data_IF_883428243718
#
_entry.id   IF_883428243718
#
_cell.length_a   1.000
_cell.length_b   1.000
_cell.length_c   1.000
_cell.angle_alpha   90.00
_cell.angle_beta   90.00
_cell.angle_gamma   90.00
#
_symmetry.space_group_name_H-M   'P 1'
#
loop_
_entity.id
_entity.type
_entity.pdbx_description
1 polymer ?
#
# COMPACT_ATOMS: atom_id res chain seq x y z
N UNK A 1 20.37 -2.42 5.32
CA UNK A 1 19.69 -2.78 4.93
C UNK A 1 18.17 -2.19 4.36
N UNK A 2 18.03 -2.58 3.00
CA UNK A 2 16.35 -1.74 2.49
C UNK A 2 15.43 -2.45 3.58
N UNK A 3 14.86 -0.93 3.82
CA UNK A 3 13.11 -1.22 4.13
C UNK A 3 12.76 -0.16 4.12
N UNK A 4 10.86 -0.34 4.18
CA UNK A 4 10.45 0.38 3.64
C UNK A 4 8.89 0.15 4.14
N UNK A 5 8.03 1.12 4.31
CA UNK A 5 6.66 0.16 4.62
C UNK A 5 5.43 0.24 3.69
N UNK A 6 4.30 -0.56 4.00
CA UNK A 6 3.47 -0.75 3.79
C UNK A 6 2.34 -1.33 4.08
N UNK A 7 1.38 -1.31 3.38
CA UNK A 7 0.04 -2.40 4.12
C UNK A 7 -0.21 -4.01 4.20
N UNK A 8 -0.73 -5.02 4.89
CA UNK A 8 -1.05 -6.08 4.57
C UNK A 8 -2.51 -6.21 3.96
N UNK A 9 -2.74 -6.58 2.73
CA UNK A 9 -4.23 -6.86 2.55
C UNK A 9 -5.12 -5.62 1.86
N UNK A 10 -6.11 -5.79 2.20
CA UNK A 10 -7.27 -4.77 1.70
C UNK A 10 -8.28 -4.07 2.55
N UNK A 11 -8.43 -3.05 2.52
CA UNK A 11 -8.94 -2.22 3.83
C UNK A 11 -9.96 -1.48 3.15
N UNK A 12 -11.07 -1.02 3.62
CA UNK A 12 -12.57 -0.30 3.33
C UNK A 12 -12.62 0.78 4.26
N UNK A 13 -13.00 1.83 4.11
CA UNK A 13 -13.57 2.71 4.98
C UNK A 13 -14.61 3.83 4.66
N UNK A 14 -16.03 4.42 5.30
CA UNK A 14 -16.81 5.37 4.52
C UNK A 14 -16.69 6.44 5.67
N UNK A 15 -17.16 7.46 5.37
CA UNK A 15 -17.38 8.35 5.81
C UNK A 15 -18.40 10.01 5.34
N UNK A 16 -18.51 10.70 5.80
CA UNK A 16 -19.88 11.83 5.23
C UNK A 16 -19.32 13.19 5.77
N UNK A 17 -19.45 13.91 4.66
CA UNK A 17 -19.29 15.58 5.06
C UNK A 17 -20.16 16.17 4.54
N UNK A 18 -20.67 17.39 5.24
CA UNK A 18 -21.79 17.82 3.85
C UNK A 18 -22.54 16.89 3.08
N UNK A 19 -23.27 16.07 3.30
CA UNK A 19 -23.98 15.08 2.77
C UNK A 19 -23.27 14.46 1.30
N UNK A 20 -21.99 14.66 1.47
CA UNK A 20 -21.28 14.21 0.54
C UNK A 20 -20.50 12.83 1.16
N UNK A 21 -20.47 11.42 0.81
CA UNK A 21 -19.97 10.46 0.99
C UNK A 21 -18.86 9.98 0.58
N UNK A 22 -17.86 9.77 1.08
CA UNK A 22 -16.35 9.27 0.43
C UNK A 22 -15.84 7.39 0.97
N UNK A 23 -15.83 6.92 -0.03
CA UNK A 23 -16.06 5.55 0.06
C UNK A 23 -14.64 5.63 -0.12
N UNK A 24 -13.72 4.88 0.69
CA UNK A 24 -12.34 4.74 0.49
C UNK A 24 -11.62 3.26 0.76
N UNK A 25 -11.18 2.82 -0.39
CA UNK A 25 -10.40 1.69 -0.71
C UNK A 25 -8.89 1.58 -0.82
N UNK A 26 -8.26 0.73 0.10
CA UNK A 26 -6.87 0.48 -0.14
C UNK A 26 -6.18 -0.70 0.22
N UNK A 27 -5.28 -0.66 -0.91
CA UNK A 27 -4.92 -2.22 -1.00
C UNK A 27 -3.30 -2.48 -1.28
N UNK A 28 -2.51 -3.42 -0.82
CA UNK A 28 -1.14 -3.86 -1.12
C UNK A 28 -0.81 -3.72 -2.17
N UNK A 29 0.07 -3.90 -3.40
CA UNK A 29 0.13 -4.04 -4.81
C UNK A 29 1.77 -3.64 -4.96
N UNK A 30 2.14 -5.07 -5.60
CA UNK A 30 3.84 -4.75 -5.97
C UNK A 30 3.89 -4.02 -6.94
N UNK A 31 2.64 -4.19 -8.45
CA UNK A 31 2.83 -3.62 -9.72
C UNK A 31 2.12 -2.49 -9.81
N UNK A 32 2.54 -1.63 -11.45
CA UNK A 32 1.68 -0.63 -11.32
C UNK A 32 0.68 -1.13 -12.31
N UNK A 33 0.52 -2.13 -12.65
CA UNK A 33 -0.53 -3.21 -13.60
C UNK A 33 -1.40 -3.44 -12.22
N UNK A 34 -1.37 -4.10 -11.13
CA UNK A 34 -2.23 -3.91 -10.22
C UNK A 34 -2.89 -2.88 -9.77
N UNK A 35 -2.07 -2.16 -9.32
CA UNK A 35 -3.12 -0.60 -9.15
C UNK A 35 -4.08 -0.22 -10.19
N UNK A 36 -3.60 -0.81 -11.29
CA UNK A 36 -4.65 0.06 -12.07
C UNK A 36 -5.91 -1.13 -12.35
N UNK A 37 -5.12 -2.18 -12.23
CA UNK A 37 -6.24 -3.74 -12.04
C UNK A 37 -7.31 -2.97 -10.86
N UNK A 38 -6.84 -2.89 -10.09
CA UNK A 38 -7.68 -2.06 -8.62
C UNK A 38 -8.21 -1.14 -8.73
N UNK A 39 -7.83 0.00 -9.62
CA UNK A 39 -8.33 1.34 -9.58
C UNK A 39 -9.75 0.79 -10.26
N UNK A 40 -9.19 0.13 -11.62
CA UNK A 40 -10.32 -0.18 -12.77
C UNK A 40 -11.36 -0.86 -12.23
N UNK A 41 -11.29 -2.04 -11.36
CA UNK A 41 -12.25 -2.99 -10.16
C UNK A 41 -13.21 -1.71 -9.42
N UNK A 42 -12.70 -1.10 -8.72
CA UNK A 42 -13.57 0.29 -8.13
C UNK A 42 -14.56 1.01 -8.85
N UNK A 43 -13.73 1.59 -10.10
CA UNK A 43 -14.72 2.33 -11.24
C UNK A 43 -15.58 1.43 -11.43
N UNK A 44 -15.61 0.73 -11.77
CA UNK A 44 -16.61 -0.88 -12.55
C UNK A 44 -17.63 -0.83 -11.22
N UNK A 45 -17.13 -1.03 -9.92
CA UNK A 45 -18.15 -1.41 -8.81
C UNK A 45 -18.95 0.01 -8.75
N UNK A 46 -18.52 1.31 -8.55
CA UNK A 46 -19.19 2.40 -8.22
C UNK A 46 -19.38 3.32 -10.03
N UNK A 47 -19.55 2.71 -10.89
CA UNK A 47 -20.28 3.36 -12.20
C UNK A 47 -20.74 3.91 -12.58
N UNK A 48 -21.79 4.65 -11.30
CA UNK A 48 -22.60 5.63 -11.26
C UNK A 48 -22.22 6.91 -10.34
N UNK A 49 -20.88 6.64 -9.69
CA UNK A 49 -20.19 7.73 -8.97
C UNK A 49 -19.76 8.53 -10.24
N UNK A 50 -19.36 10.16 -9.62
CA UNK A 50 -19.12 10.82 -11.29
C UNK A 50 -17.30 10.82 -10.67
N UNK A 51 -16.76 10.69 -9.54
CA UNK A 51 -15.12 10.43 -9.17
C UNK A 51 -14.67 9.24 -8.05
N UNK A 52 -14.12 8.54 -8.81
CA UNK A 52 -12.74 7.95 -8.45
C UNK A 52 -12.09 8.33 -8.45
N UNK A 53 -11.47 8.98 -7.36
CA UNK A 53 -9.84 9.54 -7.54
C UNK A 53 -9.44 8.45 -7.19
N UNK A 54 -7.51 8.35 -7.45
CA UNK A 54 -6.84 7.26 -6.83
C UNK A 54 -5.27 8.01 -6.99
N UNK A 55 -4.64 7.07 -5.87
CA UNK A 55 -3.06 7.83 -5.81
C UNK A 55 -1.92 6.30 -5.29
N UNK A 56 -1.60 6.11 -5.94
CA UNK A 56 -0.59 4.83 -6.01
C UNK A 56 0.88 5.26 -5.98
N UNK A 57 1.63 4.08 -4.83
CA UNK A 57 3.34 4.58 -4.70
C UNK A 57 3.78 3.19 -4.99
N UNK A 58 4.74 3.18 -5.81
CA UNK A 58 4.91 1.62 -6.40
C UNK A 58 6.49 1.41 -6.33
N UNK A 59 7.21 0.31 -5.54
CA UNK A 59 8.58 0.36 -5.97
C UNK A 59 9.13 0.37 -4.03
N UNK A 60 10.34 -0.28 -4.25
CA UNK A 60 11.23 -0.13 -2.48
C UNK A 60 11.75 1.49 -1.95
N UNK A 61 12.07 2.09 -3.12
CA UNK A 61 12.31 3.91 -3.29
C UNK A 61 11.34 4.66 -3.64
N UNK A 62 10.05 3.88 -4.04
CA UNK A 62 9.28 5.12 -4.17
C UNK A 62 9.03 5.36 -5.28
N UNK A 63 9.64 4.46 -6.39
CA UNK A 63 10.40 5.17 -7.55
C UNK A 63 8.80 5.58 -8.64
N UNK A 64 8.02 4.89 -8.66
CA UNK A 64 6.59 5.13 -9.38
C UNK A 64 5.58 5.63 -8.15
N UNK A 65 4.95 7.02 -8.68
CA UNK A 65 4.27 7.65 -7.89
C UNK A 65 3.61 8.40 -8.80
N UNK A 66 1.67 8.22 -8.94
CA UNK A 66 0.92 8.78 -9.80
C UNK A 66 -0.35 9.22 -8.57
N UNK A 67 -1.16 9.66 -9.15
CA UNK A 67 -2.58 10.53 -8.93
C UNK A 67 -3.67 10.72 -9.86
N UNK A 68 -4.62 10.85 -9.79
CA UNK A 68 -6.13 10.94 -10.30
C UNK A 68 -7.01 11.87 -9.79
N UNK A 69 -7.66 13.05 -10.13
CA UNK A 69 -8.74 13.78 -9.78
C UNK A 69 -9.73 13.07 -10.82
N UNK A 70 -10.08 11.93 -10.97
CA UNK A 70 -10.84 11.55 -11.94
C UNK A 70 -11.94 12.28 -11.86
N UNK A 71 -11.88 13.93 -12.90
CA UNK A 71 -12.89 14.84 -12.80
C UNK A 71 -13.22 15.84 -12.03
N UNK A 72 -12.38 15.26 -10.74
CA UNK A 72 -12.76 17.13 -9.63
C UNK A 72 -12.23 17.94 -10.11
N UNK A 73 -11.91 18.98 -9.71
CA UNK A 73 -10.94 20.02 -9.38
C UNK A 73 -9.52 20.17 -9.78
N UNK A 74 -8.55 20.49 -10.73
CA UNK A 74 -6.99 19.90 -10.52
C UNK A 74 -6.52 20.17 -9.41
N UNK A 75 -5.82 18.98 -8.27
CA UNK A 75 -5.26 19.01 -7.68
C UNK A 75 -5.64 19.18 -6.50
N UNK A 76 -7.29 19.12 -6.34
CA UNK A 76 -7.90 18.58 -5.20
C UNK A 76 -8.17 17.45 -4.72
N UNK A 77 -7.58 16.37 -5.60
CA UNK A 77 -8.31 14.98 -4.64
C UNK A 77 -6.65 13.98 -4.81
N UNK A 78 -6.46 13.70 -5.96
CA UNK A 78 -5.55 12.91 -6.38
C UNK A 78 -4.07 13.40 -5.54
N UNK A 79 -3.58 14.69 -5.57
CA UNK A 79 -2.19 15.30 -5.35
C UNK A 79 -2.62 14.77 -3.36
N UNK A 80 -3.71 15.59 -2.78
CA UNK A 80 -3.52 15.24 -1.39
C UNK A 80 -3.71 14.03 -1.07
N UNK A 81 -4.16 12.72 -1.71
CA UNK A 81 -4.84 11.66 -1.17
C UNK A 81 -2.74 11.37 -1.41
N UNK A 82 -1.72 11.09 -2.40
CA UNK A 82 -0.41 11.05 -2.86
C UNK A 82 0.07 11.11 -1.75
N UNK A 83 0.27 12.84 -1.38
CA UNK A 83 1.19 13.10 0.09
C UNK A 83 0.42 12.59 1.02
N UNK A 84 -0.70 12.28 1.26
CA UNK A 84 -0.75 11.48 2.63
C UNK A 84 0.08 10.25 3.16
N UNK A 85 0.07 9.53 1.51
CA UNK A 85 1.00 8.52 1.63
C UNK A 85 1.95 8.68 1.57
N UNK A 86 2.31 9.45 0.89
CA UNK A 86 3.97 10.28 1.28
C UNK A 86 4.65 10.12 2.94
N UNK A 87 3.49 10.79 3.57
CA UNK A 87 3.86 11.57 4.92
C UNK A 87 3.69 10.29 5.69
N UNK A 88 3.15 9.15 5.60
CA UNK A 88 3.81 8.49 6.16
C UNK A 88 4.23 6.91 5.83
N UNK A 89 5.13 7.49 4.68
CA UNK A 89 6.26 6.67 4.06
C UNK A 89 5.99 5.49 3.52
N UNK A 90 5.09 5.17 3.19
CA UNK A 90 4.25 3.92 2.49
C UNK A 90 4.76 3.99 0.89
N UNK A 91 4.90 2.94 0.50
CA UNK A 91 4.95 1.86 -0.57
C UNK A 91 4.60 0.92 -1.05
N UNK A 92 4.48 0.36 -2.35
CA UNK A 92 3.88 -0.78 -2.85
C UNK A 92 1.99 -0.54 -2.06
N UNK A 93 1.70 0.55 -2.47
CA UNK A 93 -0.13 0.65 -2.04
C UNK A 93 -0.81 1.61 -2.61
N UNK A 94 -2.03 1.16 -3.78
CA UNK A 94 -3.03 1.96 -3.87
C UNK A 94 -4.18 2.63 -2.94
N UNK A 95 -4.64 3.19 -3.10
CA UNK A 95 -6.08 3.90 -2.79
C UNK A 95 -6.87 4.74 -3.49
N UNK A 96 -8.13 3.97 -3.52
CA UNK A 96 -8.92 4.71 -4.72
C UNK A 96 -10.22 5.66 -3.78
N UNK A 97 -10.55 6.69 -3.72
CA UNK A 97 -11.75 7.57 -3.06
C UNK A 97 -12.83 7.93 -3.94
N UNK A 98 -13.62 6.96 -3.81
CA UNK A 98 -15.26 7.35 -4.87
C UNK A 98 -15.76 8.58 -3.83
N UNK A 99 -16.47 9.29 -4.03
CA UNK A 99 -17.17 10.63 -3.75
C UNK A 99 -18.71 10.03 -4.74
N UNK A 100 -19.46 10.49 -3.71
CA UNK A 100 -21.24 10.84 -4.27
C UNK A 100 -21.32 11.97 -3.72
N UNK A 101 -21.23 13.09 -4.34
CA UNK A 101 -22.26 14.78 -3.62
C UNK A 101 -23.71 14.49 -3.34
N UNK A 102 -23.70 15.19 -2.06
CA UNK A 102 -24.37 15.35 -1.62
C UNK A 102 -25.37 16.89 -1.56
N UNK A 103 -25.13 17.52 -2.77
CA UNK A 103 -25.73 18.18 -3.09
C UNK A 103 -25.31 20.02 -2.46
N UNK A 104 -24.13 19.63 -1.40
CA UNK A 104 -23.40 20.58 -0.70
C UNK A 104 -22.24 20.89 -1.28
N UNK A 105 -21.58 22.17 -2.16
CA UNK A 105 -20.50 22.08 -2.34
C UNK A 105 -18.93 22.15 -1.40
N UNK A 106 -18.21 21.84 -1.56
CA UNK A 106 -17.10 21.29 -0.11
C UNK A 106 -16.05 22.99 -1.04
N UNK A 107 -16.33 22.81 -1.67
CA UNK A 107 -14.76 24.35 -2.17
C UNK A 107 -13.56 23.32 -2.55
N UNK A 108 -12.31 24.28 -3.28
CA UNK A 108 -11.20 23.33 -3.46
C UNK A 108 -10.89 23.17 -2.00
N UNK A 109 -10.25 23.85 -1.01
CA UNK A 109 -9.89 23.61 -0.08
C UNK A 109 -10.60 22.69 1.01
N UNK A 110 -12.40 22.57 0.82
CA UNK A 110 -12.72 21.21 1.26
C UNK A 110 -12.66 20.38 0.43
N UNK A 111 -12.61 20.10 -0.46
CA UNK A 111 -12.19 18.80 -1.19
C UNK A 111 -10.66 18.04 -0.52
N UNK A 112 -9.57 19.12 -0.93
CA UNK A 112 -8.23 19.04 -0.47
C UNK A 112 -8.23 17.93 0.90
N UNK A 113 -8.96 18.80 1.59
CA UNK A 113 -9.12 18.30 3.21
C UNK A 113 -9.56 16.80 3.44
N UNK A 114 -10.84 17.19 2.76
CA UNK A 114 -11.83 15.26 2.37
C UNK A 114 -11.00 14.27 1.87
N UNK A 115 -10.81 14.71 0.65
CA UNK A 115 -9.40 13.47 0.13
C UNK A 115 -8.65 12.83 1.22
N UNK A 116 -7.80 14.11 2.08
CA UNK A 116 -6.75 13.64 2.46
C UNK A 116 -7.10 12.93 3.93
N UNK A 117 -8.50 13.53 4.49
CA UNK A 117 -9.28 12.68 5.62
C UNK A 117 -9.13 11.56 5.61
N UNK A 118 -10.07 11.01 4.11
CA UNK A 118 -10.37 9.86 3.29
C UNK A 118 -9.26 8.59 3.54
N UNK A 119 -8.22 9.13 3.33
CA UNK A 119 -6.78 8.30 3.41
C UNK A 119 -6.45 8.02 4.60
N UNK A 120 -5.97 9.57 5.28
CA UNK A 120 -5.96 9.10 7.05
C UNK A 120 -6.58 7.94 7.44
N UNK A 121 -8.44 7.87 7.09
CA UNK A 121 -9.08 6.91 8.09
C UNK A 121 -8.89 5.68 7.43
N UNK A 122 -8.83 5.49 6.04
CA UNK A 122 -8.05 4.34 5.58
C UNK A 122 -6.86 3.28 6.19
N UNK A 123 -5.97 4.85 6.15
CA UNK A 123 -4.82 4.15 7.20
C UNK A 123 -4.90 4.02 8.52
N UNK A 124 -5.66 4.46 9.14
CA UNK A 124 -6.47 4.23 10.07
C UNK A 124 -6.83 2.72 11.22
N UNK A 125 -7.39 1.95 10.08
CA UNK A 125 -7.79 0.84 10.10
C UNK A 125 -6.74 -0.20 9.69
N UNK A 126 -5.94 0.25 8.66
CA UNK A 126 -5.17 -0.84 7.97
C UNK A 126 -3.89 -1.50 9.06
N UNK A 127 -3.48 -2.48 8.72
CA UNK A 127 -2.38 -3.00 9.15
C UNK A 127 -0.96 -2.62 8.94
N UNK A 128 -0.33 -1.55 8.83
CA UNK A 128 0.98 -0.78 8.54
C UNK A 128 2.04 -2.04 8.73
N UNK A 129 2.58 -2.72 7.88
CA UNK A 129 3.86 -3.51 8.15
C UNK A 129 5.15 -3.23 7.56
N UNK A 130 6.14 -3.63 8.14
CA UNK A 130 7.64 -2.77 7.38
C UNK A 130 8.46 -4.38 6.74
N UNK A 131 8.78 -4.33 5.13
CA UNK A 131 8.97 -4.96 4.53
C UNK A 131 10.55 -4.29 4.56
N UNK A 132 11.07 -5.56 4.71
CA UNK A 132 13.00 -5.84 4.92
C UNK A 132 13.29 -6.90 3.67
N UNK A 133 14.08 -6.12 2.86
CA UNK A 133 14.91 -6.75 1.63
C UNK A 133 16.27 -7.69 2.50
N UNK A 134 16.24 -9.13 2.57
CA UNK A 134 17.77 -10.01 2.70
C UNK A 134 17.56 -10.93 1.51
N UNK A 135 18.73 -11.26 1.33
CA UNK A 135 19.61 -11.87 0.73
C UNK A 135 19.38 -13.48 0.86
N UNK A 136 19.21 -13.97 -0.16
CA UNK A 136 19.00 -15.30 0.32
C UNK A 136 19.84 -15.97 -0.30
N UNK A 137 20.56 -17.27 0.59
CA UNK A 137 22.08 -18.02 0.03
C UNK A 137 21.33 -19.46 0.17
N UNK A 138 21.66 -20.20 -0.63
CA UNK A 138 21.82 -21.89 -0.31
C UNK A 138 23.04 -22.22 0.28
N UNK A 139 23.30 -22.79 1.08
CA UNK A 139 24.65 -23.43 1.63
C UNK A 139 24.43 -24.72 1.49
N UNK A 140 25.34 -26.05 0.85
CA UNK A 140 25.16 -27.52 1.13
C UNK A 140 26.06 -27.35 2.14
N UNK A 141 25.92 -28.06 2.95
CA UNK A 141 27.05 -28.78 4.35
C UNK A 141 27.16 -30.09 4.37
N UNK A 142 28.12 -30.21 5.21
CA UNK A 142 28.00 -31.95 5.94
C UNK A 142 27.90 -31.83 6.87
N UNK A 143 27.18 -33.04 7.54
CA UNK A 143 26.70 -33.08 8.51
C UNK A 143 27.22 -32.79 9.79
N UNK A 144 28.35 -33.21 10.14
CA UNK A 144 29.42 -32.65 10.78
C UNK A 144 29.71 -31.34 10.92
N UNK A 145 29.58 -30.54 10.39
CA UNK A 145 30.05 -28.82 10.40
C UNK A 145 28.09 -28.17 10.84
N UNK A 146 27.29 -29.47 10.66
CA UNK A 146 26.15 -28.73 11.09
C UNK A 146 25.78 -27.69 12.29
N UNK A 147 26.27 -28.55 13.43
CA UNK A 147 25.94 -28.00 14.49
C UNK A 147 26.53 -26.69 15.07
N UNK A 148 27.99 -26.85 14.80
CA UNK A 148 28.86 -25.81 14.35
C UNK A 148 28.56 -24.41 13.65
N UNK A 149 28.05 -24.89 12.81
CA UNK A 149 27.22 -23.42 11.50
C UNK A 149 25.68 -22.87 12.08
N UNK A 150 25.47 -24.16 12.80
CA UNK A 150 23.75 -23.61 13.50
C UNK A 150 24.06 -22.75 14.62
N UNK A 151 25.11 -23.25 15.35
CA UNK A 151 25.14 -22.18 16.64
C UNK A 151 26.33 -20.53 16.08
N UNK A 152 27.11 -20.94 15.47
CA UNK A 152 27.09 -19.57 14.03
C UNK A 152 25.93 -18.79 13.85
N UNK A 153 25.35 -19.33 13.06
CA UNK A 153 24.06 -18.48 12.61
C UNK A 153 23.22 -18.02 13.62
N UNK A 154 23.39 -18.72 14.88
CA UNK A 154 22.09 -18.06 15.87
C UNK A 154 23.36 -17.16 16.45
N UNK A 155 24.41 -17.03 17.14
CA UNK A 155 25.22 -16.54 17.79
C UNK A 155 25.24 -14.80 16.39
N UNK A 156 25.29 -14.55 15.35
CA UNK A 156 25.18 -13.83 14.36
C UNK A 156 23.74 -13.14 14.03
N UNK A 157 22.68 -13.82 14.47
CA UNK A 157 21.26 -13.68 14.51
C UNK A 157 20.20 -13.66 13.09
N UNK A 158 21.64 -14.68 11.97
CA UNK A 158 21.33 -15.25 10.79
C UNK A 158 20.08 -16.03 10.66
N UNK A 159 18.97 -15.70 10.38
CA UNK A 159 17.77 -16.71 10.13
C UNK A 159 18.01 -17.77 9.12
N UNK A 160 17.42 -18.80 9.83
CA UNK A 160 17.56 -19.82 8.59
C UNK A 160 15.82 -19.82 8.07
N UNK A 161 15.85 -20.19 7.07
CA UNK A 161 14.63 -19.80 6.06
C UNK A 161 14.10 -21.47 5.70
N UNK A 162 15.20 -22.28 5.27
CA UNK A 162 14.77 -24.12 4.95
C UNK A 162 15.59 -24.73 5.52
N UNK A 163 15.65 -26.13 5.42
CA UNK A 163 17.20 -26.88 5.77
C UNK A 163 16.32 -28.34 5.50
N UNK A 164 16.94 -28.77 4.07
CA UNK A 164 16.63 -30.02 3.79
C UNK A 164 17.47 -31.03 3.89
N UNK A 165 17.47 -32.16 4.56
CA UNK A 165 18.57 -33.29 4.36
C UNK A 165 18.57 -34.09 3.55
N UNK A 166 19.23 -34.24 3.01
CA UNK A 166 19.85 -35.33 1.88
C UNK A 166 21.09 -36.63 2.31
N UNK A 167 20.34 -37.23 2.30
CA UNK A 167 21.53 -38.89 2.23
C UNK A 167 22.22 -38.49 1.06
N UNK A 168 23.45 -38.38 1.11
CA UNK A 168 25.07 -38.50 -0.06
C UNK A 168 24.98 -39.86 0.17
N UNK A 169 24.40 -40.56 -0.66
CA UNK A 169 24.86 -41.87 -1.25
C UNK A 169 26.15 -42.05 -2.19
#
# INVERSE_FOLDING_TARGET
MLEYKTIEGEYFTEWEINKSRFLTYIKHVETEIEAQEFISSIKKKHFDARHNCSAYIIGERSEIQKSSDDGEPSGTAGAPMLEVLKKNELSDIVVVVTRYFGGIKLGAGGLIRAYGKSVTLGLDVSTIVKKSIFNCYKLDLNYDLLGSFENYLHQKEIRIQNKDYSDIV
#
